data_IF_134932511356
#
_entry.id   IF_134932511356
#
_cell.length_a   1.000
_cell.length_b   1.000
_cell.length_c   1.000
_cell.angle_alpha   90.00
_cell.angle_beta   90.00
_cell.angle_gamma   90.00
#
_symmetry.space_group_name_H-M   'P 1'
#
loop_
_entity.id
_entity.type
_entity.pdbx_description
1 polymer ?
#
# COMPACT_ATOMS: atom_id res chain seq x y z
N UNK A 1 25.73 -31.19 51.15
CA UNK A 1 25.97 -31.27 49.20
C UNK A 1 24.39 -32.10 49.16
N UNK A 2 22.79 -31.51 48.87
CA UNK A 2 22.08 -32.02 48.91
C UNK A 2 20.82 -31.26 48.17
N UNK A 3 20.84 -29.56 48.39
CA UNK A 3 20.02 -28.63 48.07
C UNK A 3 20.14 -27.99 46.47
N UNK A 4 21.50 -28.52 46.01
CA UNK A 4 21.51 -27.98 44.33
C UNK A 4 20.99 -28.87 43.30
N UNK A 5 20.73 -30.36 43.72
CA UNK A 5 20.54 -30.87 42.86
C UNK A 5 18.27 -31.44 42.49
N UNK A 6 17.97 -30.66 43.58
CA UNK A 6 16.66 -30.69 43.12
C UNK A 6 16.31 -29.10 42.36
N UNK A 7 16.51 -28.09 42.78
CA UNK A 7 16.93 -26.86 41.82
C UNK A 7 16.83 -27.30 40.51
N UNK A 8 18.39 -28.01 40.02
CA UNK A 8 18.44 -28.63 38.87
C UNK A 8 17.40 -29.17 37.94
N UNK A 9 16.75 -29.72 39.23
CA UNK A 9 15.47 -30.68 38.52
C UNK A 9 14.29 -30.22 38.00
N UNK A 10 14.16 -29.15 39.11
CA UNK A 10 12.73 -28.42 38.90
C UNK A 10 13.50 -27.43 37.66
N UNK A 11 14.00 -26.60 37.48
CA UNK A 11 14.56 -26.19 36.42
C UNK A 11 14.28 -26.67 35.06
N UNK A 12 14.70 -27.95 34.68
CA UNK A 12 15.01 -28.95 33.99
C UNK A 12 13.37 -29.37 33.27
N UNK A 13 12.61 -29.72 34.38
CA UNK A 13 11.02 -30.03 34.55
C UNK A 13 10.33 -28.86 34.29
N UNK A 14 10.77 -27.49 34.43
CA UNK A 14 10.11 -26.58 34.03
C UNK A 14 10.27 -26.14 32.18
N UNK A 15 11.49 -26.73 31.72
CA UNK A 15 12.24 -26.31 30.26
C UNK A 15 11.55 -26.78 29.59
N UNK A 16 11.12 -28.44 29.88
CA UNK A 16 10.24 -29.47 29.16
C UNK A 16 8.20 -29.09 29.45
N UNK A 17 8.31 -28.37 30.71
CA UNK A 17 7.00 -28.23 30.46
C UNK A 17 6.65 -26.80 29.62
N UNK A 18 7.65 -25.84 29.18
CA UNK A 18 7.41 -25.07 28.44
C UNK A 18 7.31 -25.60 26.74
N UNK A 19 7.67 -26.89 26.48
CA UNK A 19 7.88 -27.29 25.68
C UNK A 19 6.10 -28.08 25.56
N UNK A 20 5.66 -28.04 26.76
CA UNK A 20 4.12 -29.22 27.00
C UNK A 20 2.70 -28.67 27.22
N UNK A 21 3.23 -27.10 27.72
CA UNK A 21 2.03 -26.67 28.44
C UNK A 21 2.08 -24.89 28.09
N UNK A 22 1.08 -24.70 26.96
CA UNK A 22 -0.07 -23.92 26.48
C UNK A 22 -0.34 -24.06 25.04
N UNK A 23 -1.36 -25.36 25.10
CA UNK A 23 -2.01 -25.84 24.13
C UNK A 23 -3.01 -24.81 24.53
N UNK A 24 -3.33 -23.41 24.48
CA UNK A 24 -4.49 -22.92 25.04
C UNK A 24 -4.80 -21.69 24.24
N UNK A 25 -4.28 -21.03 23.44
CA UNK A 25 -5.16 -20.46 22.93
C UNK A 25 -4.36 -20.35 20.92
N UNK A 26 -4.32 -21.31 20.66
CA UNK A 26 -4.34 -21.84 19.50
C UNK A 26 -5.49 -21.87 18.53
N UNK A 27 -5.87 -20.95 17.91
CA UNK A 27 -7.38 -20.74 17.33
C UNK A 27 -7.25 -22.47 16.65
N UNK A 28 -8.78 -22.93 16.82
CA UNK A 28 -9.32 -24.42 16.24
C UNK A 28 -8.48 -24.24 14.80
N UNK A 29 -7.70 -25.56 14.49
CA UNK A 29 -7.44 -25.65 13.08
C UNK A 29 -8.87 -25.45 12.13
N UNK A 30 -8.54 -24.97 11.43
CA UNK A 30 -9.89 -24.54 10.34
C UNK A 30 -9.83 -26.24 9.74
N UNK A 31 -10.92 -26.78 9.72
CA UNK A 31 -11.17 -27.93 9.28
C UNK A 31 -10.56 -27.85 7.37
N UNK A 32 -9.77 -29.21 7.67
CA UNK A 32 -9.37 -29.28 6.06
C UNK A 32 -10.02 -29.16 5.01
N UNK A 33 -11.51 -29.60 5.19
CA UNK A 33 -12.32 -29.62 3.77
C UNK A 33 -12.55 -28.32 3.50
N UNK A 34 -12.50 -27.11 4.51
CA UNK A 34 -12.16 -25.31 4.25
C UNK A 34 -11.31 -25.01 4.18
N UNK A 35 -10.22 -25.82 4.03
CA UNK A 35 -8.97 -25.01 3.59
C UNK A 35 -8.83 -25.38 2.25
N UNK A 36 -8.88 -26.97 1.58
CA UNK A 36 -9.07 -27.11 0.58
C UNK A 36 -10.38 -26.66 -0.53
N UNK A 37 -11.21 -26.53 0.17
CA UNK A 37 -12.29 -25.77 -0.66
C UNK A 37 -11.97 -24.95 -1.81
N UNK A 38 -12.53 -25.13 -3.12
CA UNK A 38 -12.18 -23.90 -3.81
C UNK A 38 -13.18 -22.61 -3.35
N UNK A 39 -12.14 -21.78 -3.38
CA UNK A 39 -12.98 -20.16 -3.13
C UNK A 39 -13.96 -19.79 -4.44
N UNK A 40 -14.92 -19.54 -3.70
CA UNK A 40 -15.94 -18.73 -4.61
C UNK A 40 -15.28 -17.84 -5.23
N UNK A 41 -15.54 -17.88 -6.60
CA UNK A 41 -14.76 -16.94 -7.87
C UNK A 41 -15.90 -15.84 -7.87
N UNK A 42 -15.74 -14.73 -7.63
CA UNK A 42 -16.10 -13.36 -7.57
C UNK A 42 -17.46 -13.17 -8.96
N UNK A 43 -18.82 -12.83 -9.17
CA UNK A 43 -19.06 -12.43 -10.17
C UNK A 43 -18.60 -11.95 -11.20
N UNK A 44 -17.77 -11.23 -11.07
CA UNK A 44 -16.82 -10.40 -12.45
C UNK A 44 -15.80 -11.18 -13.04
N UNK A 45 -15.69 -12.81 -12.39
CA UNK A 45 -14.47 -13.06 -12.50
C UNK A 45 -15.14 -14.63 -13.82
N UNK A 46 -15.64 -14.78 -13.42
CA UNK A 46 -16.99 -15.95 -14.23
C UNK A 46 -16.22 -16.30 -15.39
N UNK A 47 -16.15 -14.81 -16.78
CA UNK A 47 -16.05 -14.98 -17.44
C UNK A 47 -14.36 -15.19 -18.19
N UNK A 48 -13.30 -14.76 -17.01
CA UNK A 48 -12.29 -15.00 -17.48
C UNK A 48 -12.23 -16.92 -16.48
N UNK A 49 -13.06 -17.05 -16.01
CA UNK A 49 -13.06 -18.78 -15.45
C UNK A 49 -13.71 -19.44 -16.21
N UNK A 50 -14.53 -18.93 -17.46
CA UNK A 50 -15.24 -20.17 -17.96
C UNK A 50 -14.26 -20.10 -19.47
N UNK A 51 -13.48 -19.13 -19.87
CA UNK A 51 -12.58 -19.00 -20.80
C UNK A 51 -11.17 -18.62 -20.43
N UNK A 52 -10.33 -19.16 -19.84
CA UNK A 52 -8.90 -18.64 -18.99
C UNK A 52 -7.89 -18.28 -20.17
N UNK A 53 -7.86 -18.76 -21.40
CA UNK A 53 -6.71 -18.62 -22.42
C UNK A 53 -7.78 -18.09 -23.11
N UNK A 54 -8.86 -17.51 -23.58
CA UNK A 54 -8.88 -16.25 -24.46
C UNK A 54 -8.74 -14.71 -23.38
N UNK A 55 -9.09 -15.27 -22.42
CA UNK A 55 -9.03 -13.93 -21.43
C UNK A 55 -7.13 -13.34 -21.33
N UNK A 56 -6.32 -14.85 -21.61
CA UNK A 56 -4.83 -14.40 -21.81
C UNK A 56 -4.26 -13.75 -23.06
N UNK A 57 -5.34 -13.98 -23.91
CA UNK A 57 -4.79 -13.69 -25.41
C UNK A 57 -5.23 -12.38 -25.70
N UNK A 58 -6.58 -12.00 -24.75
CA UNK A 58 -6.81 -10.42 -24.88
C UNK A 58 -5.88 -9.34 -24.40
N UNK A 59 -5.61 -10.26 -23.52
CA UNK A 59 -4.37 -9.35 -22.55
C UNK A 59 -3.22 -9.29 -23.00
N UNK A 60 -2.77 -10.32 -23.82
CA UNK A 60 -1.48 -10.23 -24.65
C UNK A 60 -1.28 -9.35 -25.46
N UNK A 61 -2.76 -9.61 -26.13
CA UNK A 61 -3.01 -8.88 -27.51
C UNK A 61 -2.94 -7.13 -27.01
N UNK A 62 -3.63 -6.81 -26.20
CA UNK A 62 -3.68 -5.82 -25.44
C UNK A 62 -2.05 -5.05 -25.13
N UNK A 63 -1.42 -5.51 -24.16
CA UNK A 63 -0.30 -5.64 -23.98
C UNK A 63 0.95 -5.06 -25.12
N UNK A 64 0.57 -5.84 -26.37
CA UNK A 64 1.28 -5.59 -27.63
C UNK A 64 1.30 -4.03 -27.85
N UNK A 65 -0.36 -4.13 -27.62
CA UNK A 65 -0.80 -2.96 -28.68
C UNK A 65 -0.31 -1.67 -27.81
N UNK A 66 -0.51 -1.55 -26.76
CA UNK A 66 0.05 -0.41 -25.47
C UNK A 66 1.61 -0.51 -26.09
N UNK A 67 2.55 -1.69 -25.68
CA UNK A 67 4.08 -1.51 -26.33
C UNK A 67 3.92 -0.75 -27.26
N UNK A 68 3.64 -1.24 -28.91
CA UNK A 68 3.37 -0.59 -29.60
C UNK A 68 3.47 0.60 -29.86
N UNK A 69 2.15 1.37 -28.86
CA UNK A 69 1.74 2.35 -28.82
C UNK A 69 2.69 3.44 -28.13
N UNK A 70 3.23 2.85 -26.92
CA UNK A 70 4.00 3.42 -26.06
C UNK A 70 5.25 3.60 -26.72
N UNK A 71 5.60 4.75 -27.31
CA UNK A 71 6.50 5.36 -27.86
C UNK A 71 8.45 5.22 -27.24
N UNK A 72 9.20 5.53 -27.50
CA UNK A 72 10.55 5.10 -26.60
C UNK A 72 11.03 5.51 -25.38
N UNK A 73 10.91 4.65 -24.30
CA UNK A 73 10.80 3.90 -23.14
C UNK A 73 10.57 5.71 -22.13
N UNK A 74 10.88 5.42 -20.72
CA UNK A 74 11.23 6.69 -20.02
C UNK A 74 12.31 7.51 -20.57
N UNK A 75 12.05 9.01 -20.96
CA UNK A 75 13.34 9.16 -21.72
C UNK A 75 15.02 8.99 -20.62
N UNK A 76 15.35 8.90 -21.78
CA UNK A 76 16.86 9.07 -20.75
C UNK A 76 17.09 10.19 -19.77
N UNK A 77 18.06 9.57 -19.09
CA UNK A 77 17.96 10.47 -17.35
C UNK A 77 18.38 11.89 -17.92
N UNK A 78 19.50 12.04 -19.00
CA UNK A 78 19.79 13.59 -19.57
C UNK A 78 18.24 14.32 -19.85
N UNK A 79 17.78 13.71 -20.66
CA UNK A 79 16.36 14.30 -21.17
C UNK A 79 15.24 14.57 -20.21
N UNK A 80 15.21 13.54 -18.97
CA UNK A 80 14.72 13.60 -17.48
C UNK A 80 14.46 14.80 -17.08
N UNK A 81 16.11 15.35 -16.75
CA UNK A 81 16.96 16.40 -16.22
C UNK A 81 16.22 17.55 -17.02
N UNK A 82 16.73 17.30 -18.06
CA UNK A 82 16.60 18.81 -19.48
C UNK A 82 15.43 18.98 -19.27
N UNK A 83 14.30 18.40 -19.29
CA UNK A 83 13.15 18.62 -18.31
C UNK A 83 12.43 19.08 -17.22
N UNK A 84 13.08 18.48 -16.38
CA UNK A 84 13.12 19.11 -15.16
C UNK A 84 13.66 20.18 -14.87
N UNK A 85 14.44 20.85 -14.96
CA UNK A 85 14.90 22.07 -15.38
C UNK A 85 14.11 23.08 -16.30
N UNK A 86 13.52 22.62 -17.16
CA UNK A 86 12.79 23.76 -18.18
C UNK A 86 11.48 23.94 -17.08
N UNK A 87 10.95 22.73 -16.39
CA UNK A 87 9.78 22.92 -15.64
C UNK A 87 9.85 24.15 -14.36
N UNK A 88 11.05 23.74 -13.80
CA UNK A 88 11.92 24.50 -12.45
C UNK A 88 12.11 26.46 -13.07
N UNK A 89 12.73 26.04 -14.69
CA UNK A 89 12.62 27.76 -15.00
C UNK A 89 10.79 28.30 -15.21
N UNK A 90 10.14 27.68 -15.48
CA UNK A 90 8.91 27.83 -16.23
C UNK A 90 7.87 28.59 -14.81
N UNK A 91 8.37 27.32 -14.00
CA UNK A 91 7.79 28.05 -12.33
C UNK A 91 8.76 29.28 -12.02
N UNK A 92 9.68 29.24 -11.52
CA UNK A 92 10.69 30.70 -11.27
C UNK A 92 10.39 31.73 -12.01
N UNK A 93 9.98 31.50 -13.28
CA UNK A 93 9.36 32.75 -14.51
C UNK A 93 7.62 32.98 -13.82
N UNK A 94 6.46 31.69 -13.57
CA UNK A 94 5.34 31.90 -13.03
C UNK A 94 5.31 32.42 -11.79
N UNK A 95 6.19 32.60 -10.95
CA UNK A 95 6.35 33.30 -9.63
C UNK A 95 6.72 34.17 -9.67
N UNK A 96 7.15 34.98 -10.40
CA UNK A 96 7.66 36.70 -10.90
C UNK A 96 6.56 37.12 -11.65
N UNK A 97 5.64 36.52 -11.81
CA UNK A 97 4.55 37.11 -12.57
C UNK A 97 3.67 37.41 -11.17
N UNK A 98 3.20 38.71 -10.92
CA UNK A 98 2.53 39.22 -10.05
C UNK A 98 1.17 38.76 -10.80
N UNK A 99 0.03 37.89 -9.88
CA UNK A 99 -1.35 37.82 -10.19
C UNK A 99 -2.06 38.85 -9.59
N UNK A 100 -1.65 39.87 -10.19
CA UNK A 100 -2.33 41.42 -9.83
C UNK A 100 -3.61 41.31 -10.63
N UNK A 101 -4.84 40.54 -9.34
CA UNK A 101 -5.81 40.68 -9.78
C UNK A 101 -6.85 42.42 -9.68
N UNK A 102 -7.12 42.64 -10.89
CA UNK A 102 -7.38 44.67 -11.15
C UNK A 102 -8.52 44.29 -10.21
N UNK A 103 -9.00 45.14 -9.17
CA UNK A 103 -10.29 45.54 -8.26
C UNK A 103 -11.38 45.60 -9.46
N UNK A 104 -12.09 44.22 -9.04
CA UNK A 104 -13.55 44.53 -9.72
C UNK A 104 -13.71 43.38 -10.67
N UNK A 105 -12.74 42.44 -10.87
CA UNK A 105 -12.74 41.42 -11.82
C UNK A 105 -13.28 40.11 -11.15
N UNK A 106 -14.60 39.76 -11.91
CA UNK A 106 -15.23 38.52 -10.86
C UNK A 106 -15.15 36.99 -10.89
N UNK A 107 -14.14 37.07 -11.60
CA UNK A 107 -12.91 35.51 -12.20
C UNK A 107 -11.75 36.02 -11.20
N UNK A 108 -11.53 36.38 -9.79
CA UNK A 108 -10.37 36.05 -9.15
C UNK A 108 -10.97 35.21 -7.93
N UNK A 109 -10.38 34.17 -7.43
CA UNK A 109 -11.19 33.42 -6.15
C UNK A 109 -10.46 34.36 -4.81
N UNK A 110 -11.77 34.69 -4.14
CA UNK A 110 -11.90 35.51 -2.94
C UNK A 110 -10.27 35.19 -2.33
N UNK A 111 -9.53 35.79 -1.57
CA UNK A 111 -8.44 35.58 -1.05
C UNK A 111 -8.78 34.25 0.12
N UNK A 112 -8.53 33.10 0.29
CA UNK A 112 -8.67 32.35 0.79
C UNK A 112 -8.84 32.78 2.63
N UNK A 113 -9.90 32.62 2.94
CA UNK A 113 -9.71 33.11 4.62
C UNK A 113 -8.48 31.95 5.34
N UNK A 114 -8.01 32.76 5.69
CA UNK A 114 -7.01 31.87 6.59
C UNK A 114 -7.35 30.62 7.27
N UNK A 115 -6.88 29.32 7.23
CA UNK A 115 -7.18 28.10 7.45
C UNK A 115 -7.03 28.33 9.02
N UNK A 116 -8.06 27.94 9.77
CA UNK A 116 -8.31 28.34 11.16
C UNK A 116 -7.00 26.58 11.30
N UNK A 117 -6.18 27.24 12.42
CA UNK A 117 -5.17 26.51 12.59
C UNK A 117 -6.24 25.07 13.14
N UNK A 118 -6.11 23.91 12.53
CA UNK A 118 -6.81 22.39 12.61
C UNK A 118 -5.93 22.14 14.00
N UNK A 119 -6.65 21.68 15.40
CA UNK A 119 -5.36 21.11 16.15
C UNK A 119 -5.21 19.91 15.84
N UNK A 120 -4.13 19.56 15.97
CA UNK A 120 -3.40 18.15 15.75
C UNK A 120 -4.44 17.27 16.23
N UNK A 121 -4.03 16.16 15.00
CA UNK A 121 -5.23 14.82 15.61
C UNK A 121 -4.84 14.18 16.64
N UNK A 122 -4.75 14.16 17.67
CA UNK A 122 -3.99 13.30 18.24
C UNK A 122 -4.84 11.58 18.66
N UNK A 123 -4.24 10.77 17.55
CA UNK A 123 -4.49 9.58 17.60
C UNK A 123 -4.29 9.11 18.89
N UNK A 124 -5.43 9.00 19.66
CA UNK A 124 -4.78 8.00 21.05
C UNK A 124 -5.64 7.17 20.18
N UNK A 125 -4.44 5.94 20.32
CA UNK A 125 -4.89 4.47 20.28
C UNK A 125 -4.87 4.31 21.55
N UNK A 126 -6.48 3.94 21.50
CA UNK A 126 -7.00 3.32 23.32
C UNK A 126 -6.86 1.34 22.71
N UNK A 127 -6.17 1.09 23.33
CA UNK A 127 -5.89 -0.27 23.69
C UNK A 127 -6.70 -1.09 24.61
N UNK A 128 -7.85 -2.00 24.53
CA UNK A 128 -8.42 -3.00 25.57
C UNK A 128 -9.33 -3.57 24.72
#
# INVERSE_FOLDING_TARGET
>A
MKAGVIGLAVLAAGALAGCSDRIGDYPALLPTDQVLAEPQLPGHARDAARDPQQTRDALSARAAGLSASAGAGPGSDSALTARAEALRARAAALRKTSLDCPEGQADCPPPAAEPATQPAATTTTTQD
#
